data_IF_584453557502
#
_entry.id   IF_584453557502
#
_cell.length_a   1.000
_cell.length_b   1.000
_cell.length_c   1.000
_cell.angle_alpha   90.00
_cell.angle_beta   90.00
_cell.angle_gamma   90.00
#
_symmetry.space_group_name_H-M   'P 1'
#
loop_
_entity.id
_entity.type
_entity.pdbx_description
1 polymer ?
2 non-polymer ?
3 non-polymer ?
4 water ?
#
# COMPACT_ATOMS: atom_id res chain seq x y z
N UNK A 4 -26.29 17.54 -0.61
CA UNK A 4 -25.45 16.45 0.04
C UNK A 4 -23.95 16.69 -0.22
N UNK A 5 -23.14 17.10 0.79
CA UNK A 5 -21.77 17.57 0.55
C UNK A 5 -20.81 16.42 0.20
N UNK A 6 -19.78 16.72 -0.58
CA UNK A 6 -18.74 15.69 -0.93
C UNK A 6 -17.82 15.56 0.27
N UNK A 7 -17.35 14.35 0.59
CA UNK A 7 -16.55 14.19 1.78
C UNK A 7 -15.13 14.69 1.59
N UNK A 8 -14.50 15.04 2.71
CA UNK A 8 -13.10 15.53 2.82
C UNK A 8 -12.23 14.38 3.32
N UNK A 9 -12.86 13.40 3.96
CA UNK A 9 -12.20 12.21 4.55
C UNK A 9 -13.13 11.00 4.46
N UNK A 10 -12.55 9.82 4.22
CA UNK A 10 -13.29 8.53 4.24
C UNK A 10 -12.52 7.59 5.13
N UNK A 11 -13.18 6.54 5.57
CA UNK A 11 -12.47 5.45 6.26
C UNK A 11 -12.48 4.23 5.36
N UNK A 12 -11.33 3.56 5.43
CA UNK A 12 -11.06 2.37 4.60
C UNK A 12 -10.70 1.23 5.52
N UNK A 13 -11.36 0.09 5.35
CA UNK A 13 -11.03 -1.17 6.01
C UNK A 13 -10.17 -2.00 5.02
N UNK A 14 -9.07 -2.50 5.52
CA UNK A 14 -8.20 -3.47 4.83
C UNK A 14 -8.19 -4.75 5.62
N UNK A 15 -8.53 -5.87 4.98
CA UNK A 15 -8.38 -7.19 5.63
C UNK A 15 -7.46 -8.06 4.83
N UNK A 16 -6.64 -8.86 5.50
CA UNK A 16 -5.86 -9.90 4.83
C UNK A 16 -6.02 -11.19 5.63
N UNK A 17 -6.32 -12.24 4.92
CA UNK A 17 -6.51 -13.56 5.56
C UNK A 17 -6.06 -14.66 4.65
N UNK A 18 -5.09 -15.43 5.09
CA UNK A 18 -4.73 -16.69 4.43
C UNK A 18 -5.64 -17.74 5.03
N UNK A 19 -6.56 -18.23 4.21
CA UNK A 19 -7.66 -19.10 4.67
C UNK A 19 -7.22 -20.57 4.77
N UNK A 20 -6.01 -20.91 4.36
CA UNK A 20 -5.51 -22.28 4.53
C UNK A 20 -6.36 -23.29 3.79
N UNK A 21 -6.96 -22.88 2.68
CA UNK A 21 -7.73 -23.76 1.77
C UNK A 21 -8.87 -24.43 2.54
N UNK A 22 -9.43 -23.74 3.55
CA UNK A 22 -10.60 -24.24 4.31
C UNK A 22 -11.70 -23.22 4.19
N UNK A 23 -12.98 -23.63 4.14
CA UNK A 23 -14.04 -22.66 4.21
C UNK A 23 -14.06 -21.94 5.54
N UNK A 24 -14.58 -20.70 5.55
CA UNK A 24 -14.61 -19.91 6.77
C UNK A 24 -15.65 -20.47 7.73
N UNK A 25 -15.62 -20.05 9.01
CA UNK A 25 -16.70 -20.37 9.93
C UNK A 25 -17.91 -19.50 9.61
N UNK A 26 -19.04 -19.80 10.24
CA UNK A 26 -20.35 -19.14 9.97
C UNK A 26 -20.29 -17.65 10.29
N UNK A 27 -19.53 -17.26 11.32
CA UNK A 27 -19.45 -15.85 11.75
C UNK A 27 -18.02 -15.33 11.60
N UNK A 28 -17.87 -14.23 10.86
CA UNK A 28 -16.53 -13.60 10.66
C UNK A 28 -16.67 -12.11 10.95
N UNK A 29 -17.77 -11.68 11.56
CA UNK A 29 -17.95 -10.25 11.85
C UNK A 29 -16.84 -9.57 12.68
N UNK A 30 -16.16 -10.30 13.56
CA UNK A 30 -15.07 -9.77 14.41
C UNK A 30 -13.96 -9.17 13.52
N UNK A 31 -13.77 -9.75 12.34
CA UNK A 31 -12.77 -9.23 11.39
C UNK A 31 -13.11 -7.81 10.97
N UNK A 32 -14.33 -7.60 10.49
CA UNK A 32 -14.77 -6.31 9.94
C UNK A 32 -14.99 -5.28 11.04
N UNK A 33 -15.17 -5.74 12.27
CA UNK A 33 -15.30 -4.85 13.43
C UNK A 33 -13.93 -4.49 14.05
N UNK A 34 -12.82 -5.04 13.54
CA UNK A 34 -11.49 -4.74 14.12
C UNK A 34 -11.47 -5.11 15.62
N UNK A 35 -11.94 -6.33 15.94
CA UNK A 35 -11.98 -6.88 17.32
C UNK A 35 -10.97 -8.03 17.43
N UNK A 36 -10.25 -8.08 18.55
CA UNK A 36 -9.36 -9.19 18.88
C UNK A 36 -8.17 -8.66 19.60
N UNK A 37 -6.98 -8.91 19.05
CA UNK A 37 -5.70 -8.46 19.62
C UNK A 37 -5.18 -7.26 18.83
N UNK A 38 -4.33 -6.46 19.49
CA UNK A 38 -3.61 -5.38 18.84
C UNK A 38 -4.30 -4.08 19.07
N UNK A 39 -4.25 -3.19 18.08
CA UNK A 39 -4.89 -1.86 18.11
C UNK A 39 -6.29 -2.03 17.53
N UNK A 40 -7.28 -2.12 18.41
CA UNK A 40 -8.65 -2.50 18.07
C UNK A 40 -9.56 -1.27 18.06
N UNK A 41 -10.71 -1.48 17.45
CA UNK A 41 -11.69 -0.41 17.21
C UNK A 41 -12.64 -0.35 18.42
N UNK A 42 -13.00 0.87 18.80
CA UNK A 42 -13.95 1.16 19.92
C UNK A 42 -15.31 0.54 19.64
N UNK A 43 -15.92 -0.09 20.66
CA UNK A 43 -17.28 -0.69 20.55
C UNK A 43 -18.31 0.33 20.08
N UNK A 44 -18.11 1.58 20.45
CA UNK A 44 -19.09 2.63 20.12
C UNK A 44 -19.17 2.89 18.61
N UNK A 45 -18.20 2.40 17.83
CA UNK A 45 -18.18 2.56 16.37
C UNK A 45 -18.74 1.34 15.65
N UNK A 46 -19.16 0.30 16.34
CA UNK A 46 -19.48 -0.97 15.66
C UNK A 46 -20.53 -0.83 14.56
N UNK A 47 -21.50 0.08 14.71
CA UNK A 47 -22.57 0.15 13.68
C UNK A 47 -22.23 1.14 12.57
N UNK A 48 -21.13 1.88 12.74
CA UNK A 48 -20.65 2.88 11.74
C UNK A 48 -20.00 2.10 10.61
N UNK A 49 -20.51 2.19 9.36
CA UNK A 49 -19.87 1.50 8.27
C UNK A 49 -18.61 2.27 7.88
N UNK A 50 -17.56 1.55 7.52
CA UNK A 50 -16.47 2.13 6.73
C UNK A 50 -17.00 2.49 5.36
N UNK A 51 -16.34 3.44 4.69
CA UNK A 51 -16.73 3.88 3.34
C UNK A 51 -16.41 2.80 2.32
N UNK A 52 -15.24 2.18 2.47
CA UNK A 52 -14.70 1.19 1.52
C UNK A 52 -14.13 0.05 2.36
N UNK A 53 -14.45 -1.21 1.98
CA UNK A 53 -13.88 -2.46 2.54
C UNK A 53 -13.06 -3.14 1.46
N UNK A 54 -11.81 -3.41 1.73
CA UNK A 54 -10.92 -4.13 0.78
C UNK A 54 -10.47 -5.38 1.46
N UNK A 55 -10.79 -6.52 0.86
CA UNK A 55 -10.64 -7.86 1.49
C UNK A 55 -9.69 -8.72 0.65
N UNK A 56 -8.47 -8.97 1.15
CA UNK A 56 -7.48 -9.79 0.46
C UNK A 56 -7.48 -11.15 1.10
N UNK A 57 -7.62 -12.18 0.32
CA UNK A 57 -7.43 -13.57 0.78
C UNK A 57 -6.33 -14.26 0.00
N UNK A 58 -5.79 -15.24 0.67
CA UNK A 58 -4.80 -16.18 0.09
C UNK A 58 -5.21 -17.58 0.48
N UNK A 59 -4.83 -18.54 -0.34
CA UNK A 59 -5.28 -19.93 -0.14
C UNK A 59 -6.80 -19.95 0.02
N UNK A 60 -7.50 -19.17 -0.80
CA UNK A 60 -8.96 -19.04 -0.74
C UNK A 60 -9.61 -20.17 -1.55
N UNK A 61 -10.38 -21.04 -0.90
CA UNK A 61 -10.97 -22.21 -1.60
C UNK A 61 -12.34 -21.93 -2.19
N UNK A 62 -12.89 -20.75 -1.98
CA UNK A 62 -14.28 -20.41 -2.34
C UNK A 62 -14.32 -19.91 -3.78
N UNK A 63 -15.49 -20.01 -4.38
CA UNK A 63 -15.72 -19.27 -5.63
C UNK A 63 -15.90 -17.78 -5.29
N UNK A 64 -15.74 -16.90 -6.28
CA UNK A 64 -16.04 -15.48 -6.12
C UNK A 64 -17.45 -15.30 -5.60
N UNK A 65 -18.44 -16.00 -6.18
CA UNK A 65 -19.83 -15.84 -5.75
C UNK A 65 -19.97 -16.21 -4.28
N UNK A 66 -19.43 -17.35 -3.90
CA UNK A 66 -19.55 -17.87 -2.53
C UNK A 66 -18.96 -16.85 -1.54
N UNK A 67 -17.80 -16.29 -1.84
CA UNK A 67 -17.14 -15.36 -0.90
C UNK A 67 -17.87 -14.03 -0.84
N UNK A 68 -18.31 -13.53 -1.99
CA UNK A 68 -19.05 -12.25 -2.05
C UNK A 68 -20.35 -12.37 -1.23
N UNK A 69 -21.04 -13.50 -1.34
CA UNK A 69 -22.23 -13.82 -0.51
C UNK A 69 -21.88 -13.55 0.96
N UNK A 70 -20.84 -14.23 1.45
CA UNK A 70 -20.43 -14.23 2.86
C UNK A 70 -20.07 -12.82 3.27
N UNK A 71 -19.28 -12.15 2.44
CA UNK A 71 -18.81 -10.80 2.80
C UNK A 71 -20.00 -9.83 2.90
N UNK A 72 -20.83 -9.79 1.87
CA UNK A 72 -21.98 -8.88 1.86
C UNK A 72 -22.94 -9.13 3.04
N UNK A 73 -23.23 -10.41 3.32
CA UNK A 73 -24.07 -10.83 4.48
C UNK A 73 -23.46 -10.27 5.76
N UNK A 74 -22.16 -10.49 5.98
CA UNK A 74 -21.45 -10.09 7.22
C UNK A 74 -21.58 -8.57 7.40
N UNK A 75 -21.32 -7.80 6.35
CA UNK A 75 -21.41 -6.33 6.43
C UNK A 75 -22.84 -5.87 6.69
N UNK A 76 -23.82 -6.47 6.01
CA UNK A 76 -25.26 -6.13 6.19
C UNK A 76 -25.67 -6.41 7.64
N UNK A 77 -25.20 -7.53 8.22
CA UNK A 77 -25.52 -7.86 9.62
C UNK A 77 -24.92 -6.80 10.56
N UNK A 78 -23.69 -6.36 10.29
CA UNK A 78 -23.02 -5.35 11.15
C UNK A 78 -23.69 -3.97 11.03
N UNK A 79 -23.93 -3.52 9.82
CA UNK A 79 -24.16 -2.09 9.51
C UNK A 79 -25.60 -1.82 9.07
N UNK A 80 -26.33 -2.87 8.69
CA UNK A 80 -27.68 -2.76 8.06
C UNK A 80 -27.57 -2.03 6.73
N UNK A 81 -26.38 -2.03 6.11
CA UNK A 81 -26.14 -1.44 4.75
C UNK A 81 -25.83 -2.57 3.79
N UNK A 82 -26.42 -2.52 2.60
CA UNK A 82 -26.13 -3.43 1.48
C UNK A 82 -25.02 -2.79 0.63
N UNK A 83 -23.82 -3.34 0.76
CA UNK A 83 -22.64 -2.77 0.07
C UNK A 83 -22.69 -3.12 -1.41
N UNK A 84 -22.11 -2.25 -2.23
CA UNK A 84 -21.96 -2.45 -3.68
C UNK A 84 -20.59 -3.03 -3.97
N UNK A 85 -20.54 -3.95 -4.90
CA UNK A 85 -19.28 -4.56 -5.33
C UNK A 85 -18.59 -3.64 -6.31
N UNK A 86 -17.44 -3.09 -5.97
CA UNK A 86 -16.63 -2.22 -6.85
C UNK A 86 -15.84 -3.08 -7.80
N UNK A 87 -15.15 -4.10 -7.29
CA UNK A 87 -14.29 -4.95 -8.10
C UNK A 87 -14.00 -6.23 -7.36
N UNK A 88 -13.73 -7.28 -8.10
CA UNK A 88 -13.25 -8.56 -7.56
C UNK A 88 -12.28 -9.13 -8.56
N UNK A 89 -11.13 -9.61 -8.12
CA UNK A 89 -10.14 -10.20 -9.03
C UNK A 89 -9.39 -11.32 -8.32
N UNK A 90 -9.25 -12.45 -8.99
CA UNK A 90 -8.65 -13.66 -8.43
C UNK A 90 -7.53 -14.15 -9.34
N UNK A 91 -6.37 -14.45 -8.77
CA UNK A 91 -5.28 -15.20 -9.44
C UNK A 91 -5.13 -16.45 -8.62
N UNK A 92 -5.36 -17.61 -9.22
CA UNK A 92 -5.23 -18.90 -8.52
C UNK A 92 -6.11 -18.84 -7.27
N UNK A 93 -5.53 -18.85 -6.10
CA UNK A 93 -6.27 -18.79 -4.82
C UNK A 93 -5.95 -17.50 -4.07
N UNK A 94 -5.48 -16.47 -4.79
CA UNK A 94 -5.25 -15.11 -4.26
C UNK A 94 -6.33 -14.20 -4.76
N UNK A 95 -7.01 -13.50 -3.89
CA UNK A 95 -8.21 -12.77 -4.28
C UNK A 95 -8.30 -11.41 -3.60
N UNK A 96 -8.85 -10.46 -4.31
CA UNK A 96 -9.14 -9.14 -3.74
C UNK A 96 -10.59 -8.80 -4.04
N UNK A 97 -11.33 -8.33 -3.04
CA UNK A 97 -12.72 -7.82 -3.16
C UNK A 97 -12.71 -6.39 -2.66
N UNK A 98 -13.33 -5.47 -3.42
CA UNK A 98 -13.57 -4.09 -2.96
C UNK A 98 -15.07 -3.85 -2.93
N UNK A 99 -15.55 -3.49 -1.74
CA UNK A 99 -16.97 -3.14 -1.50
C UNK A 99 -17.02 -1.70 -1.05
N UNK A 100 -18.09 -1.00 -1.42
CA UNK A 100 -18.27 0.40 -0.99
C UNK A 100 -19.71 0.67 -0.62
N UNK A 101 -19.93 1.66 0.26
CA UNK A 101 -21.29 2.17 0.56
C UNK A 101 -22.00 2.48 -0.75
N UNK A 102 -23.32 2.22 -0.85
CA UNK A 102 -24.05 2.59 -2.07
C UNK A 102 -24.00 4.08 -2.44
N UNK A 103 -23.90 4.96 -1.45
CA UNK A 103 -23.86 6.43 -1.69
C UNK A 103 -22.59 6.79 -2.47
N UNK A 104 -21.59 5.90 -2.49
CA UNK A 104 -20.31 6.18 -3.20
C UNK A 104 -20.29 5.71 -4.64
N UNK A 105 -21.36 5.09 -5.11
CA UNK A 105 -21.33 4.40 -6.42
C UNK A 105 -20.96 5.38 -7.56
N UNK A 106 -21.46 6.62 -7.47
CA UNK A 106 -21.27 7.67 -8.48
C UNK A 106 -20.09 8.59 -8.11
N UNK A 107 -19.30 8.20 -7.10
CA UNK A 107 -18.03 8.88 -6.74
C UNK A 107 -16.85 8.02 -7.21
N UNK A 108 -17.11 6.77 -7.58
CA UNK A 108 -16.06 5.79 -7.91
C UNK A 108 -16.03 5.59 -9.42
N UNK A 109 -14.88 5.74 -10.01
CA UNK A 109 -14.75 5.56 -11.46
C UNK A 109 -13.37 5.01 -11.79
N UNK A 110 -13.08 4.78 -13.06
CA UNK A 110 -11.74 4.36 -13.52
C UNK A 110 -11.29 3.14 -12.72
N UNK A 111 -12.12 2.12 -12.66
CA UNK A 111 -11.79 0.89 -11.91
C UNK A 111 -10.87 0.06 -12.76
N UNK A 112 -9.72 -0.33 -12.20
CA UNK A 112 -8.72 -1.21 -12.87
C UNK A 112 -8.43 -2.41 -11.98
N UNK A 113 -8.12 -3.55 -12.59
CA UNK A 113 -7.69 -4.76 -11.88
C UNK A 113 -6.51 -5.31 -12.64
N UNK A 114 -5.63 -5.99 -11.93
CA UNK A 114 -4.53 -6.70 -12.61
C UNK A 114 -3.96 -7.75 -11.67
N UNK A 115 -3.10 -8.60 -12.17
CA UNK A 115 -2.40 -9.59 -11.33
C UNK A 115 -0.97 -9.66 -11.85
N UNK A 116 -0.10 -10.15 -11.00
CA UNK A 116 1.27 -10.52 -11.35
C UNK A 116 1.54 -11.91 -10.81
N UNK A 117 2.08 -12.79 -11.63
CA UNK A 117 2.55 -14.13 -11.27
C UNK A 117 4.03 -14.06 -10.99
N UNK A 118 4.48 -14.42 -9.77
CA UNK A 118 5.93 -14.32 -9.46
C UNK A 118 6.65 -15.64 -9.80
N UNK A 119 7.99 -15.60 -9.81
CA UNK A 119 8.78 -16.85 -9.98
C UNK A 119 8.96 -17.23 -11.44
N UNK A 120 9.68 -18.34 -11.68
CA UNK A 120 9.97 -18.93 -13.04
C UNK A 120 9.94 -20.46 -12.88
N UNK A 121 9.17 -21.17 -13.73
CA UNK A 121 9.11 -22.65 -13.81
C UNK A 121 8.65 -23.27 -12.48
N UNK A 122 9.55 -23.95 -11.75
CA UNK A 122 9.37 -24.49 -10.36
C UNK A 122 8.58 -23.54 -9.47
N UNK A 123 8.91 -22.25 -9.52
CA UNK A 123 8.46 -21.19 -8.58
C UNK A 123 7.33 -20.36 -9.21
N UNK A 124 6.92 -20.64 -10.46
CA UNK A 124 5.69 -20.04 -11.05
C UNK A 124 4.55 -21.03 -10.89
N UNK A 125 3.46 -20.62 -10.25
CA UNK A 125 2.19 -21.35 -10.35
C UNK A 125 1.29 -21.18 -9.16
N UNK A 126 1.80 -20.59 -8.06
CA UNK A 126 0.81 -20.27 -7.01
C UNK A 126 1.00 -18.93 -6.28
N UNK A 127 2.17 -18.29 -6.36
CA UNK A 127 2.47 -17.02 -5.64
C UNK A 127 2.33 -15.85 -6.62
N UNK A 128 2.01 -14.68 -6.08
CA UNK A 128 1.90 -13.47 -6.88
C UNK A 128 1.00 -12.50 -6.19
N UNK A 129 0.35 -11.64 -6.95
CA UNK A 129 -0.44 -10.55 -6.40
C UNK A 129 -1.62 -10.24 -7.27
N UNK A 130 -2.68 -9.74 -6.65
CA UNK A 130 -3.80 -9.13 -7.38
C UNK A 130 -3.93 -7.69 -6.89
N UNK A 131 -4.50 -6.84 -7.70
CA UNK A 131 -4.70 -5.46 -7.33
C UNK A 131 -5.91 -4.83 -7.94
N UNK A 132 -6.32 -3.76 -7.30
CA UNK A 132 -7.45 -2.96 -7.76
C UNK A 132 -7.06 -1.49 -7.60
N UNK A 133 -7.43 -0.64 -8.55
CA UNK A 133 -7.38 0.80 -8.39
C UNK A 133 -8.64 1.46 -8.89
N UNK A 134 -8.89 2.65 -8.36
CA UNK A 134 -10.00 3.48 -8.85
C UNK A 134 -9.78 4.90 -8.38
N UNK A 135 -10.56 5.79 -8.95
CA UNK A 135 -10.68 7.18 -8.47
C UNK A 135 -11.88 7.23 -7.53
N UNK A 136 -11.74 7.93 -6.42
CA UNK A 136 -12.83 8.29 -5.53
C UNK A 136 -12.87 9.82 -5.58
N UNK A 137 -13.83 10.36 -6.29
CA UNK A 137 -13.81 11.82 -6.63
C UNK A 137 -12.41 12.20 -7.14
N UNK A 138 -11.73 13.16 -6.54
CA UNK A 138 -10.45 13.63 -7.10
C UNK A 138 -9.26 12.83 -6.60
N UNK A 139 -9.49 11.74 -5.86
CA UNK A 139 -8.41 10.99 -5.18
C UNK A 139 -8.22 9.62 -5.78
N UNK A 140 -6.98 9.26 -6.10
CA UNK A 140 -6.68 7.92 -6.67
C UNK A 140 -6.30 6.98 -5.53
N UNK A 141 -6.86 5.79 -5.56
CA UNK A 141 -6.65 4.76 -4.51
C UNK A 141 -6.18 3.48 -5.20
N UNK A 142 -5.12 2.88 -4.68
CA UNK A 142 -4.65 1.57 -5.16
C UNK A 142 -4.55 0.59 -4.01
N UNK A 143 -4.76 -0.68 -4.34
CA UNK A 143 -4.80 -1.77 -3.35
C UNK A 143 -4.15 -2.99 -3.93
N UNK A 144 -3.18 -3.55 -3.20
CA UNK A 144 -2.45 -4.74 -3.64
C UNK A 144 -2.54 -5.80 -2.57
N UNK A 145 -2.95 -7.01 -2.97
CA UNK A 145 -2.95 -8.21 -2.11
C UNK A 145 -1.92 -9.15 -2.69
N UNK A 146 -0.83 -9.37 -1.98
CA UNK A 146 0.23 -10.28 -2.44
C UNK A 146 0.38 -11.47 -1.52
N UNK A 147 0.64 -12.64 -2.09
CA UNK A 147 1.06 -13.87 -1.42
C UNK A 147 2.49 -14.16 -1.85
N UNK A 148 3.45 -13.81 -1.01
CA UNK A 148 4.87 -13.94 -1.40
C UNK A 148 5.41 -15.33 -1.04
N UNK A 149 6.63 -15.59 -1.48
CA UNK A 149 7.26 -16.89 -1.34
C UNK A 149 7.31 -17.23 0.13
N UNK A 150 7.10 -18.51 0.47
CA UNK A 150 7.11 -19.00 1.87
C UNK A 150 8.51 -19.47 2.27
N UNK A 151 8.69 -19.64 3.56
CA UNK A 151 9.90 -20.28 4.08
C UNK A 151 10.83 -19.31 4.75
N UNK A 152 11.31 -19.63 5.94
CA UNK A 152 12.14 -18.71 6.70
C UNK A 152 13.43 -18.30 5.98
N UNK A 153 13.95 -19.18 5.13
CA UNK A 153 15.28 -19.00 4.47
C UNK A 153 15.15 -18.13 3.21
N UNK A 154 13.93 -17.77 2.80
CA UNK A 154 13.66 -17.17 1.47
C UNK A 154 13.31 -15.67 1.53
N UNK A 155 13.88 -14.94 2.47
CA UNK A 155 13.56 -13.49 2.53
C UNK A 155 13.97 -12.75 1.25
N UNK A 156 15.11 -13.11 0.65
CA UNK A 156 15.58 -12.39 -0.57
C UNK A 156 14.63 -12.70 -1.73
N UNK A 157 14.06 -13.91 -1.79
CA UNK A 157 13.03 -14.25 -2.81
C UNK A 157 11.79 -13.36 -2.60
N UNK A 158 11.35 -13.22 -1.35
CA UNK A 158 10.21 -12.33 -1.07
C UNK A 158 10.52 -10.91 -1.57
N UNK A 159 11.74 -10.44 -1.33
CA UNK A 159 12.09 -9.06 -1.75
C UNK A 159 12.02 -8.96 -3.28
N UNK A 160 12.48 -10.01 -3.94
CA UNK A 160 12.40 -10.08 -5.41
C UNK A 160 10.95 -10.10 -5.85
N UNK A 161 10.12 -10.89 -5.16
CA UNK A 161 8.68 -10.97 -5.49
C UNK A 161 8.07 -9.55 -5.41
N UNK A 162 8.38 -8.83 -4.32
CA UNK A 162 7.92 -7.44 -4.16
C UNK A 162 8.30 -6.57 -5.37
N UNK A 163 9.58 -6.64 -5.78
CA UNK A 163 10.02 -5.75 -6.88
C UNK A 163 9.31 -6.15 -8.17
N UNK A 164 9.17 -7.45 -8.44
CA UNK A 164 8.39 -7.86 -9.66
C UNK A 164 6.95 -7.35 -9.61
N UNK A 165 6.29 -7.47 -8.46
CA UNK A 165 4.89 -7.00 -8.37
C UNK A 165 4.83 -5.47 -8.62
N UNK A 166 5.73 -4.77 -7.94
CA UNK A 166 5.89 -3.30 -8.01
C UNK A 166 6.02 -2.89 -9.48
N UNK A 167 6.87 -3.60 -10.23
CA UNK A 167 7.22 -3.24 -11.62
C UNK A 167 6.06 -3.56 -12.56
N UNK A 168 5.42 -4.71 -12.39
CA UNK A 168 4.60 -5.26 -13.48
C UNK A 168 3.11 -5.16 -13.24
N UNK A 169 2.68 -4.79 -12.04
CA UNK A 169 1.25 -4.67 -11.81
C UNK A 169 0.76 -3.39 -12.46
N UNK A 170 -0.17 -3.50 -13.41
CA UNK A 170 -0.60 -2.38 -14.27
C UNK A 170 -1.91 -1.81 -13.76
N UNK A 171 -1.81 -0.88 -12.83
CA UNK A 171 -2.99 -0.23 -12.24
C UNK A 171 -2.87 1.26 -12.46
N UNK A 172 -3.96 1.96 -12.25
CA UNK A 172 -4.01 3.41 -12.30
C UNK A 172 -3.83 3.94 -13.69
N UNK A 173 -3.46 5.21 -13.78
CA UNK A 173 -3.50 6.01 -15.05
C UNK A 173 -2.35 5.59 -15.94
N UNK A 174 -2.65 4.90 -17.03
CA UNK A 174 -1.61 4.42 -17.97
C UNK A 174 -0.83 5.60 -18.57
N UNK A 175 -1.34 6.81 -18.59
CA UNK A 175 -0.60 8.00 -19.10
C UNK A 175 0.60 8.31 -18.19
N UNK A 176 0.60 7.79 -16.95
CA UNK A 176 1.75 7.99 -16.00
C UNK A 176 2.86 7.00 -16.32
N UNK A 177 3.30 6.99 -17.59
CA UNK A 177 4.11 5.86 -18.12
C UNK A 177 5.42 5.71 -17.39
N UNK A 178 6.12 6.75 -16.88
CA UNK A 178 7.37 6.52 -16.18
C UNK A 178 7.19 5.92 -14.78
N UNK A 179 5.96 5.88 -14.28
CA UNK A 179 5.69 5.65 -12.85
C UNK A 179 5.16 4.25 -12.63
N UNK A 180 5.66 3.59 -11.61
CA UNK A 180 5.10 2.31 -11.15
C UNK A 180 3.99 2.58 -10.13
N UNK A 181 3.41 1.50 -9.61
CA UNK A 181 2.29 1.67 -8.66
C UNK A 181 2.69 2.44 -7.41
N UNK A 182 3.99 2.49 -7.05
CA UNK A 182 4.41 3.21 -5.81
C UNK A 182 4.32 4.73 -6.02
N UNK A 183 4.00 5.20 -7.22
CA UNK A 183 3.81 6.65 -7.45
C UNK A 183 2.47 6.96 -8.08
N UNK A 184 1.62 6.01 -8.43
CA UNK A 184 0.42 6.35 -9.23
C UNK A 184 -0.76 6.80 -8.40
N UNK A 185 -0.73 6.60 -7.07
CA UNK A 185 -1.92 6.78 -6.24
C UNK A 185 -1.71 7.74 -5.10
N UNK A 186 -2.75 8.53 -4.81
CA UNK A 186 -2.78 9.38 -3.61
C UNK A 186 -2.53 8.51 -2.36
N UNK A 187 -3.20 7.36 -2.33
CA UNK A 187 -3.05 6.38 -1.23
C UNK A 187 -2.89 4.99 -1.84
N UNK A 188 -1.82 4.28 -1.50
CA UNK A 188 -1.59 2.89 -1.94
C UNK A 188 -1.53 2.03 -0.69
N UNK A 189 -2.34 1.00 -0.63
CA UNK A 189 -2.33 0.00 0.46
C UNK A 189 -1.83 -1.30 -0.11
N UNK A 190 -0.84 -1.89 0.54
CA UNK A 190 -0.23 -3.16 0.13
C UNK A 190 -0.25 -4.12 1.30
N UNK A 191 -0.92 -5.24 1.12
CA UNK A 191 -1.22 -6.17 2.21
C UNK A 191 -1.11 -7.58 1.67
N UNK A 192 -1.23 -8.55 2.56
CA UNK A 192 -1.25 -9.94 2.15
C UNK A 192 -0.52 -10.83 3.11
N UNK A 193 -0.38 -12.09 2.68
CA UNK A 193 0.55 -13.04 3.31
C UNK A 193 1.91 -12.80 2.69
N UNK A 194 2.58 -11.82 3.27
CA UNK A 194 3.92 -11.42 2.84
C UNK A 194 4.97 -12.45 3.24
N UNK A 195 4.66 -13.27 4.23
CA UNK A 195 5.43 -14.51 4.50
C UNK A 195 6.78 -14.24 5.13
N UNK A 196 7.06 -13.02 5.58
CA UNK A 196 8.29 -12.76 6.34
C UNK A 196 8.17 -13.39 7.74
N UNK A 197 9.28 -13.92 8.25
CA UNK A 197 9.30 -14.72 9.48
C UNK A 197 10.13 -14.06 10.56
N UNK A 198 9.93 -14.56 11.78
CA UNK A 198 10.77 -14.19 12.94
C UNK A 198 12.01 -15.06 12.84
N UNK A 199 13.16 -14.46 12.58
CA UNK A 199 14.42 -15.19 12.29
C UNK A 199 15.19 -15.40 13.59
N UNK A 200 14.80 -16.43 14.35
CA UNK A 200 15.46 -16.86 15.58
C UNK A 200 15.73 -18.33 15.37
N UNK A 201 16.68 -18.92 16.12
CA UNK A 201 16.99 -20.35 15.93
C UNK A 201 15.78 -21.23 16.22
N UNK A 202 15.65 -22.35 15.49
CA UNK A 202 14.46 -23.25 15.56
C UNK A 202 14.35 -23.89 16.94
N UNK A 203 15.47 -24.03 17.65
CA UNK A 203 15.51 -24.59 19.03
C UNK A 203 15.13 -23.54 20.08
N UNK A 204 14.85 -22.31 19.66
CA UNK A 204 14.19 -21.29 20.51
C UNK A 204 12.64 -21.32 20.35
N UNK A 205 12.04 -22.31 19.70
CA UNK A 205 10.60 -22.33 19.42
C UNK A 205 9.81 -22.20 20.71
N UNK A 206 10.16 -22.97 21.73
CA UNK A 206 9.34 -22.98 22.96
C UNK A 206 9.54 -21.66 23.69
N UNK A 207 10.76 -21.10 23.62
CA UNK A 207 11.02 -19.77 24.23
C UNK A 207 10.14 -18.74 23.55
N UNK A 208 10.06 -18.81 22.22
CA UNK A 208 9.20 -17.82 21.49
C UNK A 208 7.74 -17.93 21.92
N UNK A 209 7.23 -19.15 22.02
CA UNK A 209 5.85 -19.42 22.45
C UNK A 209 5.60 -18.81 23.83
N UNK A 210 6.55 -18.98 24.75
CA UNK A 210 6.37 -18.45 26.13
C UNK A 210 6.41 -16.91 26.08
N UNK A 211 7.20 -16.29 25.21
CA UNK A 211 7.15 -14.82 25.05
C UNK A 211 5.76 -14.36 24.57
N UNK A 212 5.22 -15.09 23.57
CA UNK A 212 3.87 -14.77 23.05
C UNK A 212 2.80 -14.89 24.15
N UNK A 213 2.86 -15.93 24.96
CA UNK A 213 1.92 -16.12 26.09
C UNK A 213 2.01 -14.98 27.09
N UNK A 214 3.17 -14.36 27.25
CA UNK A 214 3.39 -13.20 28.14
C UNK A 214 3.08 -11.89 27.44
N UNK A 215 2.64 -11.95 26.17
CA UNK A 215 2.42 -10.72 25.38
C UNK A 215 3.65 -9.85 25.35
N UNK A 216 4.83 -10.45 25.27
CA UNK A 216 6.12 -9.74 25.20
C UNK A 216 6.64 -9.93 23.80
N UNK A 217 6.34 -8.99 22.92
CA UNK A 217 6.65 -9.15 21.48
C UNK A 217 7.96 -8.47 21.12
N UNK A 218 8.58 -7.66 21.99
CA UNK A 218 9.71 -6.79 21.58
C UNK A 218 10.89 -7.63 21.05
N UNK A 219 11.31 -8.68 21.74
CA UNK A 219 12.49 -9.47 21.31
C UNK A 219 12.11 -10.33 20.10
N UNK A 220 10.80 -10.49 19.81
CA UNK A 220 10.44 -11.18 18.55
C UNK A 220 10.44 -10.21 17.38
N UNK A 221 9.80 -9.03 17.57
CA UNK A 221 9.73 -8.03 16.49
C UNK A 221 11.12 -7.57 16.05
N UNK A 222 12.08 -7.53 16.97
CA UNK A 222 13.46 -7.12 16.62
C UNK A 222 14.08 -8.12 15.64
N UNK A 223 13.49 -9.33 15.48
CA UNK A 223 13.97 -10.35 14.52
C UNK A 223 12.98 -10.55 13.38
N UNK A 224 11.93 -9.74 13.30
CA UNK A 224 10.97 -9.89 12.18
C UNK A 224 11.67 -9.49 10.88
N UNK A 225 11.64 -10.36 9.88
CA UNK A 225 12.39 -10.12 8.66
C UNK A 225 11.84 -8.91 7.92
N UNK A 226 10.54 -8.67 7.92
CA UNK A 226 10.03 -7.53 7.18
C UNK A 226 10.51 -6.22 7.83
N UNK A 227 10.44 -6.11 9.15
CA UNK A 227 10.98 -4.91 9.83
C UNK A 227 12.49 -4.75 9.54
N UNK A 228 13.27 -5.82 9.60
CA UNK A 228 14.74 -5.68 9.43
C UNK A 228 15.04 -5.38 7.99
N UNK A 229 14.39 -6.05 7.04
CA UNK A 229 14.63 -5.76 5.62
C UNK A 229 14.24 -4.31 5.29
N UNK A 230 13.13 -3.84 5.85
CA UNK A 230 12.67 -2.44 5.63
C UNK A 230 13.73 -1.49 6.20
N UNK A 231 14.21 -1.74 7.42
CA UNK A 231 15.19 -0.83 8.07
C UNK A 231 16.45 -0.76 7.21
N UNK A 232 16.83 -1.85 6.55
CA UNK A 232 18.03 -1.90 5.69
C UNK A 232 17.73 -1.47 4.25
N UNK A 233 16.51 -0.99 3.99
CA UNK A 233 16.10 -0.46 2.68
C UNK A 233 16.21 -1.52 1.61
N UNK A 234 15.83 -2.76 1.95
CA UNK A 234 15.86 -3.89 0.98
C UNK A 234 14.51 -4.08 0.32
N UNK A 235 13.44 -3.51 0.89
CA UNK A 235 12.07 -3.80 0.47
C UNK A 235 11.14 -2.73 1.04
N UNK A 236 10.04 -2.47 0.38
CA UNK A 236 8.98 -1.56 0.85
C UNK A 236 9.56 -0.20 1.22
N UNK A 237 10.51 0.28 0.44
CA UNK A 237 11.05 1.62 0.71
C UNK A 237 9.92 2.65 0.62
N UNK A 238 9.88 3.53 1.61
CA UNK A 238 8.94 4.68 1.69
C UNK A 238 7.53 4.25 1.98
N UNK A 239 7.31 3.03 2.43
CA UNK A 239 6.00 2.61 2.97
C UNK A 239 6.00 2.72 4.48
N UNK A 240 4.78 2.79 5.04
CA UNK A 240 4.53 2.86 6.51
C UNK A 240 3.85 1.56 6.95
N UNK A 241 4.06 1.19 8.22
CA UNK A 241 3.30 0.11 8.85
C UNK A 241 3.04 0.58 10.27
N UNK A 242 1.83 0.33 10.76
CA UNK A 242 1.47 0.62 12.17
C UNK A 242 2.25 -0.34 13.08
N UNK A 243 2.60 0.09 14.29
CA UNK A 243 3.26 -0.78 15.25
C UNK A 243 2.42 -2.03 15.43
N UNK A 244 3.09 -3.18 15.52
CA UNK A 244 2.45 -4.47 15.76
C UNK A 244 2.31 -4.72 17.26
N UNK A 245 1.09 -4.93 17.71
CA UNK A 245 0.81 -5.13 19.16
C UNK A 245 -0.06 -6.38 19.36
N UNK A 246 -0.13 -7.25 18.35
CA UNK A 246 -0.90 -8.52 18.33
C UNK A 246 0.11 -9.67 18.24
N UNK A 247 -0.32 -10.85 18.68
CA UNK A 247 0.55 -12.03 18.59
C UNK A 247 0.79 -12.41 17.15
N UNK A 248 1.87 -13.11 16.87
CA UNK A 248 2.07 -13.72 15.55
C UNK A 248 0.83 -14.44 15.04
N UNK A 249 0.54 -14.27 13.73
CA UNK A 249 -0.72 -14.75 13.14
C UNK A 249 -0.57 -16.11 12.46
N UNK A 250 0.61 -16.69 12.54
CA UNK A 250 0.96 -17.96 11.88
C UNK A 250 2.00 -18.62 12.78
N UNK A 251 2.11 -19.97 12.85
CA UNK A 251 1.24 -20.96 12.29
C UNK A 251 0.46 -21.63 13.42
N UNK A 252 -0.85 -21.58 13.39
CA UNK A 252 -1.75 -22.13 14.45
C UNK A 252 -2.19 -23.53 14.06
N UNK A 253 -2.42 -24.35 15.09
CA UNK A 253 -3.29 -25.54 14.95
C UNK A 253 -4.70 -25.03 14.62
N UNK A 254 -5.38 -25.66 13.68
CA UNK A 254 -6.76 -25.26 13.34
C UNK A 254 -7.73 -25.58 14.48
N UNK A 255 -8.81 -24.80 14.60
CA UNK A 255 -10.01 -24.98 15.46
C UNK A 255 -9.72 -24.54 16.89
N UNK A 256 -8.52 -24.09 17.20
CA UNK A 256 -8.20 -23.42 18.48
C UNK A 256 -7.34 -22.21 18.13
N UNK A 257 -7.04 -21.31 19.08
CA UNK A 257 -5.85 -20.44 18.92
C UNK A 257 -4.87 -20.69 20.06
N UNK A 258 -5.01 -21.84 20.71
CA UNK A 258 -4.23 -22.11 21.94
C UNK A 258 -2.84 -22.63 21.59
N UNK A 259 -2.63 -23.07 20.34
CA UNK A 259 -1.40 -23.80 19.99
C UNK A 259 -0.81 -23.28 18.68
N UNK A 260 0.46 -22.97 18.75
CA UNK A 260 1.32 -22.78 17.56
C UNK A 260 1.89 -24.12 17.11
N UNK A 261 1.72 -24.43 15.83
CA UNK A 261 2.21 -25.68 15.19
C UNK A 261 3.44 -25.33 14.38
N UNK A 262 4.62 -25.47 14.96
CA UNK A 262 5.87 -25.00 14.36
C UNK A 262 6.82 -26.10 13.87
N UNK A 263 6.64 -27.33 14.35
CA UNK A 263 7.60 -28.44 14.13
C UNK A 263 7.57 -28.86 12.65
N UNK A 264 8.70 -29.37 12.16
CA UNK A 264 8.80 -29.81 10.75
C UNK A 264 8.01 -31.11 10.57
N UNK A 265 7.29 -31.18 9.46
CA UNK A 265 6.41 -32.32 9.09
C UNK A 265 6.57 -32.58 7.59
N UNK A 266 6.24 -33.80 7.10
CA UNK A 266 6.28 -34.02 5.63
C UNK A 266 5.43 -32.97 4.92
N UNK A 267 4.27 -32.63 5.52
CA UNK A 267 3.30 -31.63 4.98
C UNK A 267 3.96 -30.26 4.83
N UNK A 268 4.99 -29.94 5.62
CA UNK A 268 5.68 -28.62 5.52
C UNK A 268 6.95 -28.72 4.69
N UNK A 269 7.20 -29.84 3.99
CA UNK A 269 8.48 -30.01 3.31
C UNK A 269 9.62 -30.13 4.29
N UNK A 270 9.36 -30.63 5.50
CA UNK A 270 10.33 -30.76 6.59
C UNK A 270 10.92 -29.39 6.95
N UNK A 271 10.07 -28.37 6.91
CA UNK A 271 10.41 -26.98 7.30
C UNK A 271 9.77 -26.66 8.65
N UNK A 272 10.52 -25.95 9.50
CA UNK A 272 9.96 -25.36 10.71
C UNK A 272 9.20 -24.09 10.31
N UNK A 273 8.13 -23.87 11.04
CA UNK A 273 7.33 -22.63 10.91
C UNK A 273 7.25 -21.97 12.28
N UNK A 274 8.33 -21.35 12.71
CA UNK A 274 8.32 -20.63 13.98
C UNK A 274 7.25 -19.55 13.89
N UNK A 275 6.59 -19.24 15.00
CA UNK A 275 5.57 -18.19 15.01
C UNK A 275 6.04 -16.89 14.41
N UNK A 276 5.23 -16.38 13.48
CA UNK A 276 5.63 -15.25 12.64
C UNK A 276 4.45 -14.34 12.32
N UNK A 277 4.82 -13.09 12.04
CA UNK A 277 3.83 -12.10 11.53
C UNK A 277 3.83 -12.13 10.00
N UNK A 278 3.27 -13.21 9.47
CA UNK A 278 3.24 -13.37 7.98
C UNK A 278 2.30 -12.34 7.34
N UNK A 279 1.28 -11.90 8.05
CA UNK A 279 0.07 -11.30 7.49
C UNK A 279 0.05 -9.81 7.83
N UNK A 280 0.18 -8.93 6.83
CA UNK A 280 0.59 -7.54 7.11
C UNK A 280 -0.20 -6.58 6.27
N UNK A 281 -0.22 -5.32 6.71
CA UNK A 281 -0.80 -4.19 5.95
C UNK A 281 0.15 -3.02 6.03
N UNK A 282 0.55 -2.57 4.88
CA UNK A 282 1.41 -1.39 4.75
C UNK A 282 0.76 -0.37 3.83
N UNK A 283 1.19 0.88 3.90
CA UNK A 283 0.65 1.89 2.98
C UNK A 283 1.69 2.91 2.61
N UNK A 284 1.38 3.63 1.54
CA UNK A 284 2.19 4.77 1.09
C UNK A 284 1.23 5.79 0.53
N UNK A 285 1.29 7.00 1.04
CA UNK A 285 0.43 8.10 0.59
C UNK A 285 1.33 9.22 0.12
N UNK A 286 0.85 10.02 -0.81
CA UNK A 286 1.57 11.21 -1.28
C UNK A 286 1.87 12.09 -0.07
N UNK A 287 2.96 12.88 -0.18
CA UNK A 287 3.39 13.76 0.90
C UNK A 287 2.27 14.72 1.30
N UNK A 288 2.14 14.89 2.62
CA UNK A 288 1.22 15.86 3.26
C UNK A 288 -0.24 15.57 2.94
N UNK A 289 -0.59 14.33 2.61
CA UNK A 289 -2.02 13.94 2.56
C UNK A 289 -2.34 13.26 3.88
N UNK A 290 -3.49 13.58 4.42
CA UNK A 290 -3.97 12.96 5.68
C UNK A 290 -4.14 11.47 5.47
N UNK A 291 -3.50 10.69 6.34
CA UNK A 291 -3.73 9.22 6.41
C UNK A 291 -3.38 8.83 7.82
N UNK A 292 -4.31 8.25 8.54
CA UNK A 292 -4.11 7.87 9.95
C UNK A 292 -4.63 6.46 10.15
N UNK A 293 -3.78 5.57 10.60
CA UNK A 293 -4.20 4.21 10.96
C UNK A 293 -5.00 4.23 12.25
N UNK A 294 -6.22 3.71 12.19
CA UNK A 294 -7.17 3.70 13.33
C UNK A 294 -7.15 2.35 14.05
N UNK A 295 -6.76 1.27 13.37
CA UNK A 295 -6.75 -0.08 13.93
C UNK A 295 -5.72 -0.92 13.17
N UNK A 296 -5.13 -1.86 13.86
CA UNK A 296 -4.19 -2.84 13.25
C UNK A 296 -4.08 -3.99 14.22
N UNK A 297 -4.66 -5.12 13.84
CA UNK A 297 -4.77 -6.23 14.77
C UNK A 297 -5.15 -7.52 14.13
N UNK A 298 -5.40 -8.52 14.95
CA UNK A 298 -5.80 -9.84 14.43
C UNK A 298 -7.02 -10.32 15.19
N UNK A 299 -7.81 -11.14 14.56
CA UNK A 299 -8.98 -11.72 15.26
C UNK A 299 -8.51 -12.90 16.11
N UNK A 300 -9.29 -13.18 17.15
CA UNK A 300 -9.03 -14.30 18.07
C UNK A 300 -10.04 -15.44 17.91
N UNK A 301 -11.15 -15.22 17.20
CA UNK A 301 -12.31 -16.13 17.20
C UNK A 301 -12.57 -16.76 15.83
N UNK A 302 -11.63 -16.63 14.87
CA UNK A 302 -11.80 -17.23 13.51
C UNK A 302 -10.64 -18.22 13.38
N UNK A 303 -10.95 -19.52 13.41
CA UNK A 303 -9.95 -20.58 13.70
C UNK A 303 -9.90 -21.66 12.62
N UNK A 304 -10.53 -21.45 11.46
CA UNK A 304 -10.59 -22.49 10.42
C UNK A 304 -9.25 -22.63 9.70
N UNK A 305 -8.43 -21.59 9.73
CA UNK A 305 -7.13 -21.57 9.06
C UNK A 305 -5.97 -21.72 10.04
N UNK A 306 -4.80 -22.00 9.53
CA UNK A 306 -3.55 -21.94 10.31
C UNK A 306 -3.04 -20.49 10.42
N UNK A 307 -3.67 -19.55 9.74
CA UNK A 307 -3.46 -18.11 9.98
C UNK A 307 -4.67 -17.48 10.63
N UNK A 308 -4.47 -16.47 11.46
CA UNK A 308 -5.56 -15.59 11.88
C UNK A 308 -5.71 -14.43 10.92
N UNK A 309 -6.95 -14.01 10.65
CA UNK A 309 -7.17 -12.77 9.90
C UNK A 309 -6.55 -11.54 10.55
N UNK A 310 -6.12 -10.62 9.72
CA UNK A 310 -5.56 -9.32 10.15
C UNK A 310 -6.46 -8.24 9.58
N UNK A 311 -6.68 -7.21 10.37
CA UNK A 311 -7.43 -6.02 9.99
C UNK A 311 -6.58 -4.77 10.18
N UNK A 312 -6.82 -3.80 9.34
CA UNK A 312 -6.32 -2.45 9.53
C UNK A 312 -7.36 -1.48 9.01
N UNK A 313 -7.53 -0.37 9.71
CA UNK A 313 -8.44 0.69 9.23
C UNK A 313 -7.73 2.00 9.22
N UNK A 314 -8.17 2.85 8.28
CA UNK A 314 -7.55 4.15 8.02
C UNK A 314 -8.58 5.24 7.82
N UNK A 315 -8.26 6.44 8.30
CA UNK A 315 -8.93 7.70 7.90
C UNK A 315 -8.06 8.33 6.82
N UNK A 316 -8.58 8.49 5.59
CA UNK A 316 -7.82 8.93 4.41
C UNK A 316 -8.44 10.22 3.86
N UNK A 317 -7.60 11.22 3.66
CA UNK A 317 -8.01 12.48 3.04
C UNK A 317 -8.38 12.23 1.60
N UNK A 318 -9.48 12.86 1.15
CA UNK A 318 -9.97 12.80 -0.24
C UNK A 318 -10.35 14.21 -0.66
N UNK A 319 -10.30 14.42 -1.94
CA UNK A 319 -10.65 15.74 -2.52
C UNK A 319 -11.82 15.58 -3.49
N UNK A 320 -12.46 16.71 -3.80
CA UNK A 320 -13.65 16.77 -4.69
C UNK A 320 -13.20 16.69 -6.15
N UNK A 321 -14.16 16.42 -7.04
CA UNK A 321 -13.98 16.51 -8.51
C UNK A 321 -14.22 17.98 -8.91
N UNK A 322 -13.19 18.82 -8.81
CA UNK A 322 -13.26 20.29 -8.94
C UNK A 322 -13.59 20.74 -10.37
N UNK A 323 -14.58 21.63 -10.49
CA UNK A 323 -14.93 22.35 -11.74
C UNK A 323 -14.78 23.85 -11.47
N UNK A 324 -14.16 24.58 -12.40
CA UNK A 324 -14.23 26.06 -12.44
C UNK A 324 -14.81 26.53 -13.78
N UNK A 325 -14.98 27.84 -13.89
CA UNK A 325 -15.41 28.55 -15.13
C UNK A 325 -14.39 28.24 -16.23
N UNK A 326 -13.12 28.05 -15.84
CA UNK A 326 -11.97 27.78 -16.76
C UNK A 326 -11.78 26.26 -16.85
N UNK A 327 -10.78 25.70 -16.15
CA UNK A 327 -10.54 24.24 -16.18
C UNK A 327 -11.62 23.47 -15.42
N UNK A 328 -11.89 22.19 -15.74
CA UNK A 328 -11.28 21.48 -16.89
C UNK A 328 -11.63 21.94 -18.32
N UNK A 329 -10.67 21.75 -19.24
CA UNK A 329 -10.80 22.01 -20.69
C UNK A 329 -10.16 23.30 -21.13
N UNK A 330 -9.40 23.92 -20.23
CA UNK A 330 -8.53 25.08 -20.53
C UNK A 330 -7.63 25.28 -19.31
N UNK A 331 -6.68 26.20 -19.41
CA UNK A 331 -5.81 26.64 -18.28
C UNK A 331 -6.52 27.77 -17.50
N UNK A 332 -6.02 28.07 -16.30
CA UNK A 332 -6.43 29.21 -15.47
C UNK A 332 -5.21 30.12 -15.34
N UNK A 333 -5.07 31.08 -16.26
CA UNK A 333 -3.86 31.93 -16.40
C UNK A 333 -3.49 32.56 -15.05
N UNK A 334 -4.38 32.53 -14.05
CA UNK A 334 -4.10 33.09 -12.70
C UNK A 334 -3.23 32.12 -11.89
N UNK A 335 -2.98 30.92 -12.41
CA UNK A 335 -2.17 29.86 -11.76
C UNK A 335 -0.84 29.62 -12.43
N UNK A 336 0.23 29.39 -11.63
CA UNK A 336 1.53 28.94 -12.17
C UNK A 336 2.37 28.25 -11.10
N UNK A 337 3.19 27.31 -11.56
CA UNK A 337 4.20 26.61 -10.74
C UNK A 337 5.56 26.80 -11.39
N UNK A 338 6.46 27.42 -10.63
CA UNK A 338 7.87 27.70 -11.02
C UNK A 338 8.81 26.92 -10.09
N UNK A 339 9.81 26.28 -10.71
CA UNK A 339 10.94 25.58 -10.05
C UNK A 339 12.22 26.44 -10.20
N UNK A 340 12.84 26.81 -9.08
CA UNK A 340 14.08 27.61 -9.02
C UNK A 340 15.21 26.70 -8.55
N UNK A 341 16.42 26.84 -9.13
CA UNK A 341 17.67 26.34 -8.51
C UNK A 341 17.48 24.83 -8.26
N UNK A 342 16.93 24.11 -9.22
CA UNK A 342 16.68 22.65 -9.01
C UNK A 342 17.87 21.83 -9.51
N UNK A 343 18.14 20.74 -8.82
CA UNK A 343 19.13 19.76 -9.31
C UNK A 343 18.74 18.38 -8.80
N UNK A 344 19.11 17.42 -9.63
CA UNK A 344 18.94 15.99 -9.34
C UNK A 344 20.33 15.47 -8.98
N UNK A 345 20.44 14.66 -7.95
CA UNK A 345 21.67 13.90 -7.60
C UNK A 345 21.36 12.45 -7.94
N UNK A 346 22.12 11.84 -8.83
CA UNK A 346 21.82 10.46 -9.25
C UNK A 346 22.96 9.54 -8.86
N UNK A 347 22.65 8.31 -8.50
CA UNK A 347 23.64 7.25 -8.18
C UNK A 347 24.21 6.58 -9.44
N UNK A 348 23.67 6.85 -10.60
CA UNK A 348 24.10 6.23 -11.90
C UNK A 348 25.57 6.52 -12.23
N UNK A 349 26.17 5.54 -12.90
CA UNK A 349 27.55 5.64 -13.42
C UNK A 349 27.51 6.19 -14.85
N UNK A 350 26.33 6.24 -15.48
CA UNK A 350 26.18 6.60 -16.92
C UNK A 350 26.47 8.11 -17.08
N UNK A 351 26.65 8.57 -18.32
CA UNK A 351 27.00 10.00 -18.62
C UNK A 351 26.12 10.56 -19.77
N UNK A 352 24.94 10.00 -20.04
CA UNK A 352 23.91 10.61 -20.92
C UNK A 352 23.53 12.01 -20.39
N UNK A 353 22.94 12.85 -21.23
CA UNK A 353 22.16 14.03 -20.80
C UNK A 353 20.82 13.51 -20.23
N UNK A 354 20.25 14.27 -19.30
CA UNK A 354 18.93 13.98 -18.71
C UNK A 354 18.00 15.16 -18.89
N UNK A 355 16.72 14.86 -18.99
CA UNK A 355 15.61 15.83 -18.95
C UNK A 355 14.60 15.36 -17.92
N UNK A 356 13.72 16.26 -17.51
CA UNK A 356 12.63 15.92 -16.58
C UNK A 356 11.30 15.83 -17.32
N UNK A 357 10.40 15.04 -16.76
CA UNK A 357 8.95 15.12 -17.07
C UNK A 357 8.19 15.42 -15.79
N UNK A 358 7.27 16.37 -15.88
CA UNK A 358 6.36 16.74 -14.80
C UNK A 358 4.98 16.18 -15.16
N UNK A 359 4.41 15.33 -14.31
CA UNK A 359 3.08 14.75 -14.51
C UNK A 359 2.18 15.11 -13.34
N UNK A 360 1.00 15.58 -13.65
CA UNK A 360 0.00 15.87 -12.60
C UNK A 360 -1.38 16.00 -13.23
N UNK A 361 -2.39 15.56 -12.50
CA UNK A 361 -3.82 15.76 -12.82
C UNK A 361 -4.14 17.26 -12.93
N UNK A 362 -3.34 18.12 -12.28
CA UNK A 362 -3.57 19.59 -12.35
C UNK A 362 -3.06 20.19 -13.68
N UNK A 363 -2.42 19.40 -14.55
CA UNK A 363 -1.93 19.85 -15.88
C UNK A 363 -2.77 19.20 -16.97
N UNK A 364 -2.90 19.84 -18.13
CA UNK A 364 -3.67 19.27 -19.25
C UNK A 364 -2.94 18.03 -19.77
N UNK A 365 -1.63 18.07 -19.77
CA UNK A 365 -0.78 16.91 -20.12
C UNK A 365 0.62 17.14 -19.54
N UNK A 366 1.42 16.10 -19.56
CA UNK A 366 2.74 16.16 -18.89
C UNK A 366 3.65 17.15 -19.62
N UNK A 367 4.62 17.66 -18.89
CA UNK A 367 5.56 18.69 -19.41
C UNK A 367 6.98 18.14 -19.40
N UNK A 368 7.69 18.29 -20.52
CA UNK A 368 9.08 17.81 -20.71
C UNK A 368 10.04 19.00 -20.69
N UNK A 369 10.99 19.00 -19.76
CA UNK A 369 12.01 20.05 -19.62
C UNK A 369 13.06 19.90 -20.73
N UNK A 370 13.86 20.96 -20.86
CA UNK A 370 15.16 20.92 -21.58
C UNK A 370 16.08 19.98 -20.81
N UNK A 371 17.16 19.57 -21.45
CA UNK A 371 18.24 18.82 -20.77
C UNK A 371 18.89 19.68 -19.68
N UNK A 372 19.26 19.07 -18.57
CA UNK A 372 20.06 19.70 -17.53
C UNK A 372 21.55 19.68 -17.87
N UNK A 373 22.32 20.34 -17.03
CA UNK A 373 23.80 20.43 -17.14
C UNK A 373 24.43 19.50 -16.10
N UNK A 374 25.11 18.48 -16.59
CA UNK A 374 25.78 17.45 -15.76
C UNK A 374 27.04 18.05 -15.14
N UNK A 375 27.22 17.88 -13.84
CA UNK A 375 28.49 18.13 -13.13
C UNK A 375 28.84 16.86 -12.35
N UNK A 376 30.07 16.78 -11.85
CA UNK A 376 30.58 15.72 -10.93
C UNK A 376 30.41 16.23 -9.49
N UNK A 377 29.74 15.45 -8.62
CA UNK A 377 29.64 15.70 -7.17
C UNK A 377 30.96 15.36 -6.45
N UNK A 378 31.17 15.94 -5.27
CA UNK A 378 32.39 15.81 -4.43
C UNK A 378 32.73 14.33 -4.20
N UNK A 379 31.73 13.51 -3.88
CA UNK A 379 31.92 12.12 -3.38
C UNK A 379 31.62 11.12 -4.50
N UNK A 380 31.76 11.53 -5.78
CA UNK A 380 31.66 10.62 -6.96
C UNK A 380 30.40 10.79 -7.81
N UNK A 381 29.34 11.46 -7.30
CA UNK A 381 27.93 11.36 -7.80
C UNK A 381 27.73 12.12 -9.12
N UNK A 382 26.66 11.79 -9.84
CA UNK A 382 26.23 12.68 -10.95
C UNK A 382 25.26 13.72 -10.39
N UNK A 383 25.51 14.99 -10.66
CA UNK A 383 24.61 16.12 -10.29
C UNK A 383 24.10 16.69 -11.59
N UNK A 384 22.80 16.75 -11.77
CA UNK A 384 22.18 17.29 -12.99
C UNK A 384 21.54 18.62 -12.61
N UNK A 385 22.06 19.74 -13.14
CA UNK A 385 21.59 21.09 -12.74
C UNK A 385 20.55 21.58 -13.74
N UNK A 386 19.43 22.10 -13.26
CA UNK A 386 18.40 22.67 -14.16
C UNK A 386 18.37 24.20 -14.01
N UNK A 387 19.02 24.71 -12.98
CA UNK A 387 19.01 26.13 -12.59
C UNK A 387 17.60 26.72 -12.61
N UNK A 388 17.39 27.70 -13.48
CA UNK A 388 16.14 28.50 -13.61
C UNK A 388 15.60 28.21 -15.02
N UNK A 389 16.01 27.07 -15.60
CA UNK A 389 15.70 26.66 -16.99
C UNK A 389 14.35 25.92 -17.07
N UNK A 390 13.74 25.50 -15.95
CA UNK A 390 12.56 24.57 -15.99
C UNK A 390 11.31 25.30 -16.53
N UNK A 391 10.47 24.64 -17.36
CA UNK A 391 9.28 25.27 -17.95
C UNK A 391 8.28 25.68 -16.87
N UNK A 392 7.67 26.86 -16.98
CA UNK A 392 6.63 27.32 -16.01
C UNK A 392 5.40 26.44 -16.19
N UNK A 393 4.88 25.78 -15.14
CA UNK A 393 3.74 24.85 -15.29
C UNK A 393 2.44 25.62 -15.15
N UNK A 394 1.47 25.28 -15.99
CA UNK A 394 0.20 26.02 -16.13
C UNK A 394 -0.92 25.12 -15.68
N UNK A 395 -1.37 25.21 -14.41
CA UNK A 395 -2.45 24.37 -13.94
C UNK A 395 -3.78 24.78 -14.57
N UNK A 396 -4.68 23.81 -14.63
CA UNK A 396 -6.03 23.89 -15.26
C UNK A 396 -6.95 24.75 -14.38
N UNK A 397 -6.65 24.80 -13.09
CA UNK A 397 -7.45 25.51 -12.08
C UNK A 397 -6.50 26.25 -11.16
N UNK A 398 -6.78 27.50 -10.83
CA UNK A 398 -5.88 28.39 -10.04
C UNK A 398 -6.38 28.52 -8.61
N UNK A 399 -7.62 28.08 -8.33
CA UNK A 399 -8.20 28.22 -6.99
C UNK A 399 -7.25 27.55 -6.00
N UNK A 400 -6.80 28.24 -4.93
CA UNK A 400 -5.87 27.63 -3.97
C UNK A 400 -6.51 26.45 -3.24
N UNK A 401 -7.84 26.43 -3.07
CA UNK A 401 -8.49 25.28 -2.37
C UNK A 401 -8.32 24.00 -3.18
N UNK A 402 -8.10 24.14 -4.47
CA UNK A 402 -7.81 22.98 -5.35
C UNK A 402 -6.29 22.84 -5.40
N UNK A 403 -5.58 23.89 -5.75
CA UNK A 403 -4.19 23.71 -6.22
C UNK A 403 -3.29 23.26 -5.07
N UNK A 404 -3.50 23.75 -3.86
CA UNK A 404 -2.63 23.40 -2.71
C UNK A 404 -2.80 21.91 -2.35
N UNK A 405 -3.87 21.27 -2.81
CA UNK A 405 -4.08 19.83 -2.55
C UNK A 405 -3.46 18.94 -3.62
N UNK A 406 -2.77 19.48 -4.61
CA UNK A 406 -2.26 18.65 -5.73
C UNK A 406 -0.80 18.25 -5.47
N UNK A 407 -0.31 17.43 -6.37
CA UNK A 407 1.05 16.87 -6.31
C UNK A 407 1.61 16.84 -7.73
N UNK A 408 2.93 17.04 -7.85
CA UNK A 408 3.66 16.92 -9.13
C UNK A 408 4.55 15.72 -9.05
N UNK A 409 4.31 14.75 -9.93
CA UNK A 409 5.25 13.62 -10.10
C UNK A 409 6.36 14.08 -11.03
N UNK A 410 7.56 13.68 -10.69
CA UNK A 410 8.79 14.03 -11.49
C UNK A 410 9.48 12.73 -11.88
N UNK A 411 9.81 12.62 -13.16
CA UNK A 411 10.70 11.57 -13.68
C UNK A 411 11.91 12.27 -14.28
N UNK A 412 13.09 11.74 -13.98
CA UNK A 412 14.31 12.18 -14.71
C UNK A 412 14.66 11.09 -15.69
N UNK A 413 14.74 11.47 -16.96
CA UNK A 413 14.87 10.50 -18.08
C UNK A 413 16.16 10.75 -18.87
N UNK A 414 16.76 9.67 -19.32
CA UNK A 414 17.93 9.72 -20.24
C UNK A 414 17.50 10.27 -21.60
N UNK A 415 18.23 11.25 -22.11
CA UNK A 415 18.02 11.76 -23.50
C UNK A 415 18.29 10.65 -24.51
N UNK A 416 19.24 9.75 -24.23
CA UNK A 416 19.71 8.70 -25.16
C UNK A 416 18.65 7.58 -25.27
N UNK A 417 18.02 7.18 -24.17
CA UNK A 417 17.13 5.98 -24.16
C UNK A 417 15.68 6.34 -23.87
N UNK A 418 15.43 7.55 -23.36
CA UNK A 418 14.09 7.98 -22.87
C UNK A 418 13.61 7.08 -21.72
N UNK A 419 14.52 6.44 -21.06
CA UNK A 419 14.15 5.58 -19.91
C UNK A 419 14.27 6.41 -18.63
N UNK A 420 13.29 6.21 -17.71
CA UNK A 420 13.37 6.89 -16.39
C UNK A 420 14.51 6.31 -15.56
N UNK A 421 15.32 7.18 -15.00
CA UNK A 421 16.34 6.80 -14.02
C UNK A 421 15.87 7.05 -12.59
N UNK A 422 14.78 7.79 -12.40
CA UNK A 422 14.29 8.09 -11.06
C UNK A 422 12.94 8.78 -11.13
N UNK A 423 12.11 8.48 -10.14
CA UNK A 423 10.76 9.01 -10.02
C UNK A 423 10.55 9.49 -8.60
N UNK A 424 9.84 10.60 -8.43
CA UNK A 424 9.49 11.11 -7.11
C UNK A 424 8.28 12.01 -7.17
N UNK A 425 7.93 12.62 -6.05
CA UNK A 425 6.66 13.36 -5.95
C UNK A 425 6.87 14.56 -5.05
N UNK A 426 6.33 15.69 -5.48
CA UNK A 426 6.37 16.99 -4.75
C UNK A 426 4.94 17.41 -4.41
N UNK A 427 4.67 17.66 -3.15
CA UNK A 427 3.37 18.21 -2.69
C UNK A 427 3.31 19.72 -2.98
N UNK A 428 2.17 20.21 -3.40
CA UNK A 428 1.91 21.68 -3.51
C UNK A 428 1.25 22.24 -2.25
N UNK A 429 1.22 21.47 -1.15
CA UNK A 429 0.62 21.89 0.15
C UNK A 429 1.62 22.79 0.88
N UNK A 430 1.90 23.97 0.30
CA UNK A 430 3.03 24.84 0.72
C UNK A 430 2.65 25.67 1.93
N UNK A 431 3.67 26.16 2.62
CA UNK A 431 3.53 27.07 3.76
C UNK A 431 3.12 28.47 3.31
N UNK A 432 3.32 28.79 2.06
CA UNK A 432 3.12 30.15 1.49
C UNK A 432 2.97 30.04 -0.02
N UNK A 433 2.25 30.97 -0.63
CA UNK A 433 2.22 31.15 -2.10
C UNK A 433 3.04 32.40 -2.45
N UNK A 434 3.41 32.53 -3.72
CA UNK A 434 4.20 33.70 -4.21
C UNK A 434 5.49 33.84 -3.41
N UNK A 435 6.06 32.73 -2.92
CA UNK A 435 7.20 32.71 -1.97
C UNK A 435 8.11 31.55 -2.40
N UNK A 436 9.41 31.77 -2.54
CA UNK A 436 10.34 30.66 -2.89
C UNK A 436 10.48 29.78 -1.66
N UNK A 437 10.25 28.48 -1.82
CA UNK A 437 10.25 27.55 -0.69
C UNK A 437 11.03 26.31 -1.11
N UNK A 438 11.76 25.71 -0.17
CA UNK A 438 12.48 24.48 -0.48
C UNK A 438 11.53 23.32 -0.83
N UNK A 439 11.91 22.56 -1.84
CA UNK A 439 11.24 21.27 -2.17
C UNK A 439 12.29 20.17 -2.24
N UNK A 440 11.80 18.93 -2.08
CA UNK A 440 12.67 17.74 -1.98
C UNK A 440 11.80 16.53 -2.26
N UNK A 441 12.33 15.59 -3.04
CA UNK A 441 11.85 14.19 -3.03
C UNK A 441 13.05 13.27 -3.21
N UNK A 442 13.00 12.09 -2.60
CA UNK A 442 13.89 11.03 -3.05
C UNK A 442 13.44 10.59 -4.44
N UNK A 443 14.37 10.02 -5.18
CA UNK A 443 14.07 9.42 -6.49
C UNK A 443 14.28 7.93 -6.39
N UNK A 444 13.33 7.17 -6.92
CA UNK A 444 13.43 5.71 -7.00
C UNK A 444 13.24 5.24 -8.42
N UNK A 445 13.70 4.03 -8.68
CA UNK A 445 13.38 3.33 -9.94
C UNK A 445 13.28 1.86 -9.60
N UNK A 446 12.20 1.25 -10.07
CA UNK A 446 11.84 -0.12 -9.67
C UNK A 446 11.80 -0.17 -8.15
N UNK A 447 11.36 0.92 -7.53
CA UNK A 447 11.15 0.99 -6.07
C UNK A 447 12.43 1.04 -5.26
N UNK A 448 13.61 1.09 -5.89
CA UNK A 448 14.91 1.25 -5.21
C UNK A 448 15.43 2.67 -5.33
N UNK A 449 16.15 3.13 -4.31
CA UNK A 449 16.67 4.52 -4.31
C UNK A 449 17.69 4.71 -5.42
N UNK A 450 17.52 5.74 -6.23
CA UNK A 450 18.47 6.03 -7.34
C UNK A 450 19.02 7.45 -7.25
N UNK A 451 18.51 8.25 -6.33
CA UNK A 451 18.90 9.66 -6.33
C UNK A 451 17.97 10.51 -5.52
N UNK A 452 18.07 11.79 -5.74
CA UNK A 452 17.30 12.85 -5.07
C UNK A 452 17.08 14.02 -6.00
N UNK A 453 15.99 14.72 -5.76
CA UNK A 453 15.66 15.97 -6.50
C UNK A 453 15.33 17.03 -5.46
N UNK A 454 15.97 18.18 -5.58
CA UNK A 454 15.75 19.26 -4.58
C UNK A 454 15.92 20.60 -5.29
N UNK A 455 15.31 21.63 -4.71
CA UNK A 455 15.34 22.94 -5.34
C UNK A 455 14.39 23.82 -4.59
N UNK A 456 13.85 24.80 -5.28
CA UNK A 456 12.83 25.68 -4.70
C UNK A 456 11.64 25.71 -5.63
N UNK A 457 10.48 25.99 -5.04
CA UNK A 457 9.22 26.16 -5.78
C UNK A 457 8.68 27.56 -5.46
N UNK A 458 7.86 28.05 -6.42
CA UNK A 458 7.11 29.32 -6.26
C UNK A 458 5.74 29.04 -6.89
N UNK A 459 4.70 29.04 -6.10
CA UNK A 459 3.33 28.68 -6.50
C UNK A 459 2.48 29.95 -6.50
N UNK A 460 1.87 30.24 -7.66
CA UNK A 460 0.89 31.32 -7.86
C UNK A 460 -0.51 30.69 -7.89
N UNK A 461 -1.40 31.14 -7.00
CA UNK A 461 -2.83 30.74 -7.03
C UNK A 461 -3.63 32.02 -7.30
N UNK A 462 -4.93 31.88 -7.46
CA UNK A 462 -5.83 33.06 -7.65
C UNK A 462 -5.92 33.90 -6.37
N UNK A 463 -5.43 33.45 -5.21
CA UNK A 463 -5.50 34.27 -3.97
C UNK A 463 -4.15 34.94 -3.64
X LIG B 1 -27.61 -1.29 13.52
X LIG B 1 -28.66 0.34 14.92
X LIG B 1 -27.84 1.01 12.88
X LIG B 1 -25.46 -8.14 14.76
X LIG B 1 -24.39 -9.03 14.70
X LIG B 1 -23.08 -8.57 14.87
X LIG B 1 -22.85 -7.22 15.09
X LIG B 1 -23.91 -6.34 15.15
X LIG B 1 -25.21 -6.79 15.00
X LIG B 1 -26.36 -5.78 15.08
X LIG B 1 -27.68 -3.91 13.92
X LIG B 1 -27.11 -2.70 13.17
X LIG B 1 -28.25 -0.98 14.72
X LIG B 1 -27.40 -0.28 12.58
X LIG B 1 -26.74 -8.58 14.61
X LIG B 1 -26.63 -4.92 13.93
X LIG B 1 -28.45 1.28 14.02
X LIG B 1 -26.99 -5.70 16.08
X LIG C 1 -5.62 14.04 -4.35
X LIG C 1 -6.88 13.90 -3.57
X LIG C 1 -4.51 14.74 -3.18
X LIG C 1 -5.78 15.53 -5.33
X LIG D 1 -1.42 13.11 -9.51
X LIG D 1 -1.75 14.51 -9.98
X LIG D 1 -1.33 12.10 -10.99
X LIG D 1 0.29 13.17 -9.22
X LIG E 1 8.70 10.03 -2.64
X LIG E 1 7.71 9.50 -3.70
X LIG E 1 8.62 9.00 -1.22
X LIG E 1 8.01 11.53 -2.00
#
# INVERSE_FOLDING_TARGET
SMEQPEPDMITIFIGTWNMGNAPPPKKITSWFLSKGQGKTRDDSADYIPHDIYVIGTQEDPLSEKEWLEILKHSLQEITSVTFKTVAIHTLWNIRIVVLAKPEHENRISHICTDNVKTGIANTLGNKGAVGVSFMFNGTSLGFVNSHLTSGSEKKLRRNQNYMNILRFLALGDKKLSPFNITHRFTHLFWFGDLNYRVDLPTWEAETIIQKIKQQQYADLLSHDQLLTERREQKVFLHFEEEEITFAPTYRFERLTRDKYAYTKQKATGMKYNLPSWCDRVLWKSYPLVHVVCQSYGSTSDIMTSDHSPVFATFEAGVTSQFVSKNGPGTVDSQGQIEFLRCYATLKTKSQTKFYLEFHSSCLESFVKSQEGENEEGSEGELVVKFGETLPKLKPIISDPEYLLDQHILISIKSSDSDESYGEGCIALRLEATETQLPIYTPLTHHGELTGHFQGEIKLQTSQ
U0V C13 C15 C17 C02 C03 C04 C05 C06 C07 C08 C11 C12 C14 C18 F01 N10 N16 O09
DMS S O C1 C2
DMS S O C1 C2
DMS S O C1 C2
#
